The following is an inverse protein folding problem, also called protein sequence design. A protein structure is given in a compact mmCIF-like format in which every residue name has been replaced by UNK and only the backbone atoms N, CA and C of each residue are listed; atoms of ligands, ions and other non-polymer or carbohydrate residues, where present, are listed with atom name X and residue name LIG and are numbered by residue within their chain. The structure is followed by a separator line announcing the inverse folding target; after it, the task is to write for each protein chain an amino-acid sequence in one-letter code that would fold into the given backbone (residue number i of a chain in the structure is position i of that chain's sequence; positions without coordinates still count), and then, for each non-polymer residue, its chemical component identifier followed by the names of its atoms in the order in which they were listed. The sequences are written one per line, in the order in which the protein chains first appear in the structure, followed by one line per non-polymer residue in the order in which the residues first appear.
data_IF_863073786523
#
_entry.id   IF_863073786523
#
_cell.length_a   1.000
_cell.length_b   1.000
_cell.length_c   1.000
_cell.angle_alpha   90.00
_cell.angle_beta   90.00
_cell.angle_gamma   90.00
#
_symmetry.space_group_name_H-M   'P 1'
#
loop_
_entity.id
_entity.type
_entity.pdbx_description
1 polymer ?
#
# COMPACT_ATOMS: atom_id res chain seq x y z
N UNK A 1 5.85 1.12 19.46
CA UNK A 1 6.73 1.89 19.79
C UNK A 1 7.93 2.99 19.00
N UNK A 2 7.41 2.77 17.62
CA UNK A 2 8.27 4.23 16.95
C UNK A 2 7.84 5.40 17.43
N UNK A 3 6.07 5.73 17.77
CA UNK A 3 5.56 7.26 17.56
C UNK A 3 6.25 7.70 19.05
N UNK A 4 6.30 6.97 20.11
CA UNK A 4 6.96 7.35 21.18
C UNK A 4 8.50 8.29 21.22
N UNK A 5 9.02 7.93 20.38
CA UNK A 5 10.49 8.22 20.17
C UNK A 5 10.63 8.98 18.92
N UNK A 6 9.77 9.69 18.79
CA UNK A 6 9.94 11.06 17.69
C UNK A 6 10.03 10.11 16.04
N UNK A 7 10.08 8.61 16.02
CA UNK A 7 10.68 7.92 14.95
C UNK A 7 9.30 8.03 13.84
N UNK A 8 9.75 8.28 12.80
CA UNK A 8 9.19 7.63 11.85
C UNK A 8 8.41 5.99 10.98
N UNK A 9 7.72 5.57 11.10
CA UNK A 9 7.40 4.21 11.00
C UNK A 9 6.72 4.15 9.10
N UNK A 10 7.36 3.04 8.71
CA UNK A 10 6.83 2.18 7.44
C UNK A 10 5.71 0.82 8.19
N UNK A 11 4.26 1.43 6.81
CA UNK A 11 3.59 0.27 7.46
C UNK A 11 3.11 -0.49 5.76
N UNK A 12 3.19 -1.28 5.92
CA UNK A 12 2.82 -2.96 4.43
C UNK A 12 1.94 -3.75 4.85
N UNK A 13 1.01 -3.66 3.87
CA UNK A 13 -0.11 -4.96 3.35
C UNK A 13 -1.62 -4.50 4.19
N UNK A 14 -1.65 -3.23 5.68
CA UNK A 14 -3.04 -3.60 6.34
C UNK A 14 -3.81 -2.80 5.50
N UNK A 15 -4.82 -3.18 4.91
CA UNK A 15 -5.94 -3.01 4.75
C UNK A 15 -6.71 -0.92 4.96
N UNK A 16 -6.95 -0.52 4.16
CA UNK A 16 -7.62 0.87 4.26
C UNK A 16 -7.85 1.22 5.60
N UNK A 17 -9.08 0.36 6.10
CA UNK A 17 -9.69 0.48 6.87
C UNK A 17 -9.07 0.11 8.67
N UNK A 18 -7.91 -0.98 8.75
CA UNK A 18 -7.09 -1.25 9.37
C UNK A 18 -5.72 -0.12 9.46
N UNK A 19 -5.31 0.32 8.61
CA UNK A 19 -4.63 1.47 8.26
C UNK A 19 -5.16 2.97 9.20
N UNK A 20 -6.36 2.91 9.02
CA UNK A 20 -6.88 4.23 9.65
C UNK A 20 -6.84 4.06 11.47
N UNK A 21 -7.19 3.43 11.20
CA UNK A 21 -7.05 2.93 13.15
C UNK A 21 -5.33 3.00 13.04
N UNK A 22 -4.58 2.77 12.63
CA UNK A 22 -3.73 2.74 12.96
C UNK A 22 -2.76 3.62 12.72
N UNK A 23 -3.57 4.69 11.97
CA UNK A 23 -2.82 5.98 11.48
C UNK A 23 -3.42 7.03 12.95
N UNK A 24 -3.94 6.94 13.24
CA UNK A 24 -5.19 7.55 14.36
C UNK A 24 -4.04 7.19 15.83
N UNK A 25 -3.71 5.87 16.25
CA UNK A 25 -2.91 5.20 17.12
C UNK A 25 -1.72 6.67 17.39
N UNK A 26 -1.19 6.54 16.03
CA UNK A 26 0.36 7.02 15.62
C UNK A 26 0.37 8.17 15.82
N UNK A 27 -0.75 9.20 15.11
CA UNK A 27 -1.17 10.50 15.47
C UNK A 27 -1.25 11.00 17.06
N UNK A 28 -1.98 10.38 17.65
CA UNK A 28 -1.56 10.50 19.40
C UNK A 28 -0.15 10.23 19.81
N UNK A 29 0.09 8.93 19.38
CA UNK A 29 1.23 8.94 20.29
C UNK A 29 2.33 9.52 20.38
N UNK A 30 2.28 10.49 19.05
CA UNK A 30 3.42 11.02 17.95
C UNK A 30 3.24 12.66 18.43
N UNK A 31 2.06 12.87 18.86
CA UNK A 31 1.79 14.25 19.40
C UNK A 31 1.80 14.40 20.24
N UNK A 32 1.66 13.47 22.01
CA UNK A 32 2.17 13.09 22.95
C UNK A 32 3.84 13.03 23.16
N UNK A 33 4.46 12.69 22.37
CA UNK A 33 5.46 12.28 22.02
C UNK A 33 6.73 14.01 22.24
N UNK A 34 6.14 14.50 21.11
CA UNK A 34 6.37 15.79 20.40
C UNK A 34 5.72 17.21 21.20
N UNK A 35 5.23 16.51 21.87
CA UNK A 35 4.21 17.97 22.72
C UNK A 35 3.47 18.98 21.90
N UNK A 36 3.05 18.64 20.11
CA UNK A 36 2.05 19.56 19.97
C UNK A 36 1.26 18.66 18.90
N UNK A 37 0.45 19.61 18.55
CA UNK A 37 -0.79 18.73 17.40
C UNK A 37 0.09 17.83 16.23
N UNK A 38 0.41 17.09 15.64
CA UNK A 38 0.88 16.32 14.75
C UNK A 38 -0.80 15.70 13.45
N UNK A 39 -0.29 16.44 12.59
CA UNK A 39 -1.21 15.74 11.60
C UNK A 39 -1.64 13.97 11.17
N UNK A 40 -2.83 13.90 10.76
CA UNK A 40 -2.99 12.65 10.38
C UNK A 40 -2.06 12.20 9.36
N UNK A 41 -1.71 10.94 9.30
CA UNK A 41 -0.23 10.27 8.19
C UNK A 41 0.89 11.09 8.13
N UNK A 42 1.15 12.40 9.10
CA UNK A 42 2.64 12.73 9.15
C UNK A 42 3.73 11.62 10.02
N UNK A 43 4.39 11.33 9.37
CA UNK A 43 5.76 10.47 9.97
C UNK A 43 5.08 9.38 9.15
N UNK A 44 4.28 8.90 8.78
CA UNK A 44 3.84 7.40 8.12
C UNK A 44 4.26 7.42 6.19
N UNK A 45 4.83 6.42 6.13
CA UNK A 45 5.00 5.94 4.92
C UNK A 45 4.76 4.90 4.44
N UNK A 46 3.64 4.48 3.45
CA UNK A 46 2.79 3.64 3.19
C UNK A 46 3.32 3.02 2.25
N UNK A 47 3.68 1.55 2.48
CA UNK A 47 3.88 0.68 0.92
C UNK A 47 3.05 0.18 0.60
N UNK A 48 2.78 0.11 -1.18
CA UNK A 48 1.98 -0.92 -1.79
C UNK A 48 2.67 -1.45 -2.79
N UNK A 49 1.98 -2.79 -3.00
CA UNK A 49 2.51 -3.74 -4.07
C UNK A 49 1.71 -3.02 -5.16
N UNK A 50 2.61 -2.92 -6.04
CA UNK A 50 2.13 -2.14 -7.75
C UNK A 50 2.64 -3.19 -8.59
N UNK A 51 1.60 -3.04 -9.41
CA UNK A 51 1.93 -3.50 -10.81
C UNK A 51 1.28 -2.74 -11.72
N UNK A 52 1.54 -2.07 -12.53
CA UNK A 52 0.81 -1.28 -13.99
C UNK A 52 0.72 -1.62 -15.65
N UNK A 53 -0.31 -1.62 -15.60
CA UNK A 53 -0.13 -2.39 -17.03
C UNK A 53 -1.44 -1.95 -18.09
N UNK A 54 -1.44 -2.32 -19.64
CA UNK A 54 -2.28 -1.00 -20.40
C UNK A 54 -3.44 -1.90 -20.00
N UNK A 55 -3.83 -2.95 -19.53
CA UNK A 55 -5.76 -3.63 -19.38
C UNK A 55 -5.04 -4.38 -17.88
N UNK A 56 -6.20 -4.44 -17.18
CA UNK A 56 -6.86 -4.43 -16.32
C UNK A 56 -6.08 -6.56 -16.12
N UNK A 57 -6.60 -7.33 -17.32
CA UNK A 57 -6.27 -8.25 -17.41
C UNK A 57 -4.91 -8.90 -17.73
N UNK A 58 -3.88 -8.05 -18.35
CA UNK A 58 -2.76 -7.97 -18.33
C UNK A 58 -1.85 -8.08 -17.15
N UNK A 59 -2.49 -6.75 -16.61
CA UNK A 59 -1.87 -6.86 -15.09
C UNK A 59 -2.35 -8.08 -14.06
N UNK A 60 -3.35 -8.96 -13.89
CA UNK A 60 -3.94 -10.12 -13.69
C UNK A 60 -2.62 -10.87 -14.26
N UNK A 61 -2.74 -11.21 -15.57
CA UNK A 61 -2.18 -12.08 -15.97
C UNK A 61 -0.27 -12.39 -15.58
N UNK A 62 -0.04 -11.09 -15.78
CA UNK A 62 1.73 -11.06 -15.60
C UNK A 62 2.00 -11.03 -14.25
N UNK A 63 1.29 -10.41 -13.51
CA UNK A 63 1.99 -10.06 -11.94
C UNK A 63 0.83 -10.99 -10.92
N UNK A 64 -0.45 -11.90 -10.96
CA UNK A 64 -1.42 -12.16 -10.72
C UNK A 64 -1.40 -13.13 -9.69
N UNK A 65 -0.45 -14.04 -10.45
CA UNK A 65 0.01 -15.56 -9.90
C UNK A 65 1.38 -15.34 -8.65
N UNK A 66 1.82 -14.58 -9.19
CA UNK A 66 3.46 -14.18 -8.64
C UNK A 66 3.10 -13.64 -7.08
N UNK A 67 2.02 -12.22 -7.41
CA UNK A 67 1.89 -11.80 -6.08
C UNK A 67 0.94 -12.67 -4.92
N UNK A 68 0.27 -13.30 -5.15
CA UNK A 68 -0.87 -14.07 -4.34
C UNK A 68 0.90 -15.42 -4.14
N UNK A 69 1.11 -15.93 -4.85
CA UNK A 69 2.16 -17.04 -4.04
C UNK A 69 3.48 -16.07 -2.93
N UNK A 70 3.38 -14.89 -3.51
CA UNK A 70 4.16 -14.56 -2.64
C UNK A 70 3.75 -13.61 -1.63
N UNK A 71 2.47 -13.47 -1.23
CA UNK A 71 2.06 -13.24 -0.07
C UNK A 71 1.32 -14.34 0.38
N UNK A 72 1.05 -15.07 -0.10
CA UNK A 72 0.81 -16.97 1.01
C UNK A 72 2.08 -17.14 1.37
N UNK A 73 3.44 -17.31 0.81
CA UNK A 73 4.82 -17.30 1.51
C UNK A 73 4.81 -16.18 2.63
N UNK A 74 4.70 -15.00 2.72
CA UNK A 74 4.27 -13.70 3.44
C UNK A 74 3.29 -14.42 4.60
N UNK A 75 2.20 -14.67 4.29
CA UNK A 75 1.30 -14.75 5.29
C UNK A 75 1.44 -16.23 6.04
N UNK A 76 2.47 -17.12 5.80
CA UNK A 76 2.78 -18.35 6.45
C UNK A 76 3.36 -18.06 7.61
N UNK A 77 3.82 -16.72 7.33
CA UNK A 77 5.08 -16.26 8.75
C UNK A 77 4.38 -15.24 9.06
N UNK A 78 3.72 -14.09 8.96
CA UNK A 78 2.91 -13.08 9.60
C UNK A 78 1.78 -13.03 9.84
N UNK A 79 1.25 -14.55 9.47
CA UNK A 79 -0.25 -14.26 9.89
C UNK A 79 -1.20 -13.57 8.33
N UNK A 80 -2.36 -14.05 8.18
CA UNK A 80 -3.53 -13.56 7.40
C UNK A 80 -4.08 -12.11 7.87
N UNK A 81 -3.81 -11.78 9.69
CA UNK A 81 -4.91 -11.06 9.96
C UNK A 81 -4.55 -9.96 9.40
N UNK A 82 -3.33 -9.30 8.51
CA UNK A 82 -2.88 -7.64 8.30
C UNK A 82 -3.86 -7.46 7.01
N UNK A 83 -3.87 -8.98 6.35
CA UNK A 83 -4.87 -8.90 5.15
C UNK A 83 -6.43 -8.66 5.46
N UNK A 84 -6.98 -8.72 6.70
CA UNK A 84 -8.11 -8.80 7.02
C UNK A 84 -9.15 -7.07 7.80
N UNK A 85 -10.19 -6.98 6.95
CA UNK A 85 -10.65 -5.84 8.05
C UNK A 85 -11.06 -5.88 9.36
N UNK A 86 -11.00 -4.93 9.66
CA UNK A 86 -11.72 -4.77 11.58
C UNK A 86 -12.73 -5.77 11.54
N UNK A 87 -12.93 -6.49 12.12
CA UNK A 87 -14.18 -7.18 12.61
C UNK A 87 -14.05 -8.58 11.64
N UNK A 88 -13.74 -8.71 10.44
CA UNK A 88 -13.63 -10.16 10.06
C UNK A 88 -13.09 -11.06 10.61
N UNK A 89 -13.55 -11.82 10.98
CA UNK A 89 -13.39 -13.49 11.30
C UNK A 89 -11.89 -14.00 10.16
N UNK A 90 -11.27 -14.28 11.06
CA UNK A 90 -9.87 -15.48 10.30
C UNK A 90 -10.90 -17.05 10.10
N UNK A 91 -10.64 -17.37 9.10
CA UNK A 91 -11.03 -18.77 8.83
C UNK A 91 -10.47 -19.79 10.25
N UNK A 92 -10.72 -20.66 10.38
CA UNK A 92 -10.66 -21.62 11.86
C UNK A 92 -10.14 -22.48 11.07
N UNK A 93 -10.11 -22.69 9.97
CA UNK A 93 -9.94 -23.73 9.10
C UNK A 93 -8.05 -24.22 8.56
N UNK A 94 -7.87 -25.49 8.07
CA UNK A 94 -6.58 -25.78 7.22
C UNK A 94 -7.26 -25.37 5.85
N UNK A 95 -6.22 -24.50 5.30
CA UNK A 95 -6.59 -23.74 4.39
C UNK A 95 -6.97 -22.51 4.06
N UNK A 96 -6.08 -21.69 5.56
CA UNK A 96 -6.64 -20.31 5.35
C UNK A 96 -6.22 -19.47 4.63
N UNK A 97 -4.84 -19.97 3.99
CA UNK A 97 -4.14 -18.77 2.72
C UNK A 97 -4.98 -19.68 1.34
N UNK A 98 -6.14 -20.25 1.51
CA UNK A 98 -6.86 -20.55 0.22
C UNK A 98 -7.64 -19.20 -0.05
N UNK A 99 -8.06 -18.33 1.04
CA UNK A 99 -8.61 -17.02 0.88
C UNK A 99 -7.78 -16.07 -0.16
N UNK A 100 -6.33 -16.49 0.22
CA UNK A 100 -5.37 -15.21 -0.48
C UNK A 100 -4.95 -15.70 -2.35
N UNK A 101 -6.50 -15.10 -2.79
CA UNK A 101 -6.16 -15.42 -4.53
C UNK A 101 -6.22 -13.64 -4.60
N UNK A 102 -6.19 -13.49 -5.86
CA UNK A 102 -5.93 -12.17 -6.87
C UNK A 102 -6.81 -11.51 -6.48
N UNK A 103 -7.74 -11.42 -6.38
CA UNK A 103 -9.27 -10.52 -6.29
C UNK A 103 -9.29 -10.25 -4.53
N UNK A 104 -9.31 -11.25 -3.95
CA UNK A 104 -9.05 -10.52 -2.34
C UNK A 104 -7.98 -9.81 -2.10
N UNK A 105 -6.86 -9.91 -2.59
CA UNK A 105 -5.75 -8.95 -2.36
C UNK A 105 -6.51 -7.41 -3.61
N UNK A 106 -6.33 -7.76 -4.70
CA UNK A 106 -6.51 -6.22 -5.09
C UNK A 106 -7.91 -5.46 -5.05
N UNK A 107 -8.76 -5.96 -4.81
CA UNK A 107 -9.39 -5.24 -3.56
C UNK A 107 -8.97 -4.66 -2.17
N UNK A 108 -8.01 -5.15 -1.62
CA UNK A 108 -7.79 -4.74 -0.14
C UNK A 108 -6.62 -3.49 -0.15
N UNK A 109 -5.58 -3.97 -0.78
CA UNK A 109 -4.35 -3.73 -0.56
C UNK A 109 -3.15 -3.16 -1.50
N UNK A 110 -3.14 -3.70 -2.60
CA UNK A 110 -2.67 -3.56 -4.14
C UNK A 110 -3.49 -2.58 -5.26
N UNK A 111 -1.94 -2.20 -5.83
CA UNK A 111 -2.05 -1.13 -6.55
C UNK A 111 -1.75 -1.44 -8.13
N UNK A 112 -2.52 -2.54 -8.54
CA UNK A 112 -2.54 -3.19 -9.71
C UNK A 112 -3.68 -2.72 -10.80
N UNK A 113 -3.22 -2.92 -11.92
CA UNK A 113 -4.42 -2.03 -12.90
C UNK A 113 -3.71 -1.25 -14.13
N UNK A 114 -4.51 -0.93 -14.78
CA UNK A 114 -4.26 0.54 -15.31
C UNK A 114 -3.90 1.68 -15.37
N UNK A 115 -2.92 2.69 -15.87
CA UNK A 115 -2.74 4.11 -15.60
C UNK A 115 -3.85 4.92 -15.40
N UNK A 116 -5.17 4.66 -15.43
CA UNK A 116 -6.07 5.23 -14.90
C UNK A 116 -6.58 4.95 -13.87
N UNK A 117 -6.60 3.47 -13.43
CA UNK A 117 -7.25 3.27 -12.40
C UNK A 117 -6.12 3.09 -10.82
N UNK A 118 -4.88 2.97 -11.55
CA UNK A 118 -3.86 3.17 -10.20
C UNK A 118 -3.74 4.32 -9.52
N UNK A 119 -3.70 5.59 -10.47
CA UNK A 119 -4.39 7.13 -9.44
C UNK A 119 -5.08 7.41 -8.95
N UNK A 120 -6.61 6.53 -9.09
CA UNK A 120 -8.06 7.51 -8.38
C UNK A 120 -7.37 5.96 -6.80
N UNK A 121 -6.58 4.76 -7.12
CA UNK A 121 -6.69 3.77 -5.98
C UNK A 121 -5.58 4.89 -5.02
N UNK A 122 -4.93 5.68 -5.40
CA UNK A 122 -3.70 6.53 -4.73
C UNK A 122 -4.59 7.68 -4.13
N UNK A 123 -5.51 8.22 -4.95
CA UNK A 123 -6.22 9.63 -4.54
C UNK A 123 -7.37 8.79 -3.27
N UNK A 124 -7.72 7.60 -3.40
CA UNK A 124 -8.84 6.93 -2.67
C UNK A 124 -7.45 6.65 -1.08
N UNK A 125 -6.26 6.55 -1.16
CA UNK A 125 -5.48 6.67 0.10
C UNK A 125 -4.98 7.35 0.76
N UNK A 126 -4.51 8.68 -0.26
CA UNK A 126 -4.30 10.34 0.06
C UNK A 126 -5.99 10.57 0.68
N UNK A 127 -6.83 10.43 0.34
CA UNK A 127 -8.09 11.15 1.18
C UNK A 127 -8.55 10.44 2.37
N UNK A 128 -8.70 9.22 2.50
CA UNK A 128 -8.77 8.71 3.67
C UNK A 128 -7.70 8.21 4.88
N UNK A 129 -6.91 8.41 4.65
CA UNK A 129 -5.30 8.41 5.30
C UNK A 129 -4.46 9.59 5.70
N UNK A 130 -4.79 10.97 5.11
CA UNK A 130 -3.91 12.05 4.75
C UNK A 130 -2.89 11.56 4.27
N UNK A 131 -2.65 10.77 3.72
CA UNK A 131 -1.23 9.68 3.16
C UNK A 131 -0.65 11.06 2.20
N UNK A 132 0.84 11.14 3.23
CA UNK A 132 1.66 12.05 2.44
C UNK A 132 2.76 11.71 1.80
N UNK A 133 3.08 10.08 2.38
CA UNK A 133 4.46 9.36 1.65
C UNK A 133 3.83 7.68 1.25
N UNK A 134 3.98 7.73 -0.22
CA UNK A 134 3.65 6.30 -0.48
C UNK A 134 4.71 5.82 -1.41
N UNK A 135 5.31 4.78 -0.80
CA UNK A 135 6.38 3.72 -1.21
C UNK A 135 5.86 3.04 -2.14
N UNK A 136 5.75 2.52 -3.52
CA UNK A 136 5.64 1.14 -4.01
C UNK A 136 6.71 -0.03 -4.34
N UNK A 137 6.26 -1.63 -4.29
CA UNK A 137 6.74 -2.24 -4.35
C UNK A 137 6.53 -3.11 -5.86
N UNK A 138 7.26 -2.99 -6.47
CA UNK A 138 7.00 -3.71 -7.81
C UNK A 138 7.73 -4.60 -8.49
N UNK A 139 8.66 -5.59 -7.70
CA UNK A 139 9.51 -6.60 -8.31
C UNK A 139 9.16 -7.71 -7.49
N UNK A 140 8.03 -8.75 -7.46
CA UNK A 140 7.43 -9.69 -7.13
C UNK A 140 8.35 -10.89 -7.57
N UNK A 141 8.87 -12.25 -6.75
CA UNK A 141 9.43 -13.58 -6.63
C UNK A 141 8.49 -14.10 -8.62
N UNK A 142 9.36 -14.45 -9.43
CA UNK A 142 8.90 -14.63 -10.79
C UNK A 142 8.17 -13.61 -11.72
N UNK A 143 7.83 -12.86 -11.62
CA UNK A 143 7.66 -11.44 -12.26
C UNK A 143 8.92 -11.91 -13.04
N UNK A 144 9.10 -11.41 -14.79
CA UNK A 144 9.52 -11.67 -15.57
C UNK A 144 10.44 -10.10 -15.39
N UNK A 145 11.41 -9.65 -15.42
CA UNK A 145 12.23 -8.11 -15.12
C UNK A 145 11.69 -7.33 -16.36
N UNK A 146 11.76 -8.05 -17.45
CA UNK A 146 11.41 -6.98 -18.73
C UNK A 146 9.43 -6.34 -18.24
N UNK A 147 8.93 -7.55 -17.35
CA UNK A 147 6.98 -6.95 -17.48
C UNK A 147 7.17 -5.77 -16.12
N UNK A 148 8.48 -6.47 -15.44
CA UNK A 148 8.39 -5.23 -13.71
C UNK A 148 8.48 -4.01 -14.72
N UNK A 149 9.97 -3.83 -15.66
CA UNK A 149 10.38 -2.69 -16.08
C UNK A 149 9.68 -1.88 -16.86
N UNK A 150 8.47 -2.23 -17.62
CA UNK A 150 7.39 -2.11 -18.78
C UNK A 150 6.68 -1.10 -17.37
N UNK A 151 6.27 -1.76 -16.22
CA UNK A 151 5.47 -1.48 -14.73
C UNK A 151 5.53 -0.35 -14.80
N UNK A 152 7.35 -0.43 -14.03
CA UNK A 152 7.36 1.19 -13.71
C UNK A 152 7.48 2.07 -15.14
N UNK A 153 8.42 1.51 -16.26
CA UNK A 153 7.74 2.84 -16.82
C UNK A 153 6.55 3.49 -17.35
N UNK A 154 5.57 2.61 -17.35
CA UNK A 154 3.86 3.22 -17.06
C UNK A 154 3.49 4.25 -16.17
N UNK A 155 4.05 3.89 -14.83
CA UNK A 155 3.93 4.24 -13.74
C UNK A 155 4.27 5.34 -13.43
N UNK A 156 5.62 5.58 -13.82
CA UNK A 156 6.26 6.74 -14.11
C UNK A 156 6.04 7.84 -14.82
N UNK A 157 6.01 7.26 -16.14
CA UNK A 157 5.12 8.30 -17.12
C UNK A 157 3.71 8.82 -17.46
N UNK A 158 2.71 7.62 -16.75
CA UNK A 158 1.41 7.74 -16.96
C UNK A 158 0.43 8.04 -15.40
N UNK A 159 1.25 7.74 -14.39
CA UNK A 159 0.35 7.36 -13.24
C UNK A 159 1.25 8.60 -12.20
N UNK A 160 2.60 9.07 -12.02
CA UNK A 160 3.26 10.08 -10.90
C UNK A 160 2.90 11.23 -11.49
N UNK A 161 2.50 11.49 -13.16
CA UNK A 161 2.21 12.78 -13.19
C UNK A 161 0.91 13.64 -12.72
N UNK A 162 0.04 12.59 -12.57
CA UNK A 162 -1.18 13.20 -11.79
C UNK A 162 -0.84 13.94 -10.40
N UNK A 163 -0.12 13.60 -9.77
CA UNK A 163 1.14 14.09 -8.21
C UNK A 163 1.99 15.01 -8.23
N UNK A 164 2.09 15.84 -9.52
CA UNK A 164 3.47 16.49 -9.38
C UNK A 164 2.89 17.78 -8.95
N UNK A 165 1.93 18.11 -8.85
CA UNK A 165 1.67 19.55 -8.17
C UNK A 165 1.63 19.35 -6.55
N UNK A 166 0.89 18.01 -5.86
CA UNK A 166 1.51 18.04 -4.88
C UNK A 166 2.91 17.89 -4.02
N UNK A 167 3.90 17.44 -4.87
CA UNK A 167 5.33 17.40 -4.73
C UNK A 167 5.88 19.17 -4.51
N UNK A 168 5.09 19.80 -5.69
CA UNK A 168 5.50 21.50 -5.21
C UNK A 168 5.10 22.32 -4.59
N UNK A 169 4.15 21.49 -3.81
CA UNK A 169 3.70 22.17 -2.29
C UNK A 169 4.65 21.85 -1.28
N UNK A 170 5.02 20.64 -1.46
CA UNK A 170 5.51 19.87 -0.61
C UNK A 170 7.20 20.78 -0.23
N UNK A 171 7.91 20.77 -1.31
CA UNK A 171 9.50 21.33 -1.63
C UNK A 171 9.43 22.31 -0.83
N UNK A 172 8.35 23.36 -1.57
CA UNK A 172 7.70 24.88 -1.18
C UNK A 172 7.92 24.97 0.38
N UNK A 173 7.44 24.21 1.49
CA UNK A 173 7.50 24.39 2.36
C UNK A 173 8.68 23.81 3.18
N UNK A 174 9.68 23.24 2.60
CA UNK A 174 10.55 23.21 3.62
C UNK A 174 12.20 24.03 3.18
N UNK A 175 11.78 24.91 2.30
CA UNK A 175 12.63 25.78 1.82
C UNK A 175 12.36 27.50 2.45
#
# INVERSE_FOLDING_TARGET
MGSRNGLNTIMWIPTVKALKKRFEIYKEAKSKAENRDVSLGEGISLVRDMFVAETMEEAEKMAGEHIVNYMRWVCHWRGLGNHMDPGEELPQTEGKLDLLNYEFLHKRNMLFGTPEYVPDKIKELQSELNLQNLQVWSNFPGVKHEDCMKSIKLFTEKVMPNFKDDLDTEVKKVS
#
